data_IF_014555190660
#
_entry.id   IF_014555190660
#
_cell.length_a   1.000
_cell.length_b   1.000
_cell.length_c   1.000
_cell.angle_alpha   90.00
_cell.angle_beta   90.00
_cell.angle_gamma   90.00
#
_symmetry.space_group_name_H-M   'P 1'
#
loop_
_entity.id
_entity.type
_entity.pdbx_description
1 polymer ?
#
# COMPACT_ATOMS: atom_id res chain seq x y z
N UNK A 1 -9.00 -0.61 13.35
CA UNK A 1 -9.24 -0.96 11.79
C UNK A 1 -7.98 -1.58 11.62
N UNK A 2 -8.03 -2.56 11.18
CA UNK A 2 -7.10 -3.45 10.32
C UNK A 2 -6.49 -2.60 8.86
N UNK A 3 -5.45 -2.24 8.93
CA UNK A 3 -4.72 -1.89 7.73
C UNK A 3 -4.95 -2.58 6.26
N UNK A 4 -5.33 -2.50 5.23
CA UNK A 4 -5.46 -3.24 4.45
C UNK A 4 -4.44 -3.59 3.92
N UNK A 5 -3.26 -2.72 3.56
CA UNK A 5 -1.94 -3.34 3.37
C UNK A 5 -0.94 -3.33 4.27
N UNK A 6 -0.25 -4.01 4.52
CA UNK A 6 1.16 -4.16 5.38
C UNK A 6 2.47 -4.14 4.59
N UNK A 7 3.65 -3.62 5.20
CA UNK A 7 4.97 -4.46 5.02
C UNK A 7 5.39 -5.66 5.55
N UNK A 8 6.28 -6.50 4.56
CA UNK A 8 6.72 -7.62 4.89
C UNK A 8 8.16 -7.88 4.46
N UNK A 9 9.07 -8.13 5.42
CA UNK A 9 10.49 -8.63 5.51
C UNK A 9 10.66 -9.62 4.34
N UNK A 10 11.21 -10.08 3.48
CA UNK A 10 11.15 -10.96 2.28
C UNK A 10 12.49 -11.57 3.01
N UNK A 11 13.16 -12.98 2.51
CA UNK A 11 14.14 -13.57 2.96
C UNK A 11 15.62 -12.76 2.15
N UNK A 12 15.18 -12.12 1.03
CA UNK A 12 16.74 -11.77 0.30
C UNK A 12 16.80 -10.02 1.23
N UNK A 13 16.51 -9.74 2.09
CA UNK A 13 16.38 -8.82 3.35
C UNK A 13 15.73 -7.32 2.37
N UNK A 14 15.18 -7.35 1.77
CA UNK A 14 14.40 -6.76 0.94
C UNK A 14 12.78 -6.51 1.57
N UNK A 15 11.97 -5.52 1.49
CA UNK A 15 10.41 -5.21 1.65
C UNK A 15 9.94 -5.19 0.73
N UNK A 16 8.28 -5.84 0.89
CA UNK A 16 7.28 -6.50 0.01
C UNK A 16 6.31 -5.41 0.66
N UNK A 17 4.93 -5.17 -0.03
CA UNK A 17 3.60 -4.66 0.77
C UNK A 17 2.84 -5.63 -0.04
N UNK A 18 2.23 -5.78 1.12
CA UNK A 18 1.25 -6.88 1.02
C UNK A 18 -0.23 -6.63 0.71
N UNK A 19 -1.32 -6.86 0.36
CA UNK A 19 -2.58 -6.89 0.36
C UNK A 19 -3.26 -8.24 1.25
N UNK A 20 -3.60 -7.27 2.49
CA UNK A 20 -4.16 -8.77 3.28
C UNK A 20 -5.60 -8.79 3.24
N UNK A 21 -6.26 -8.49 2.24
CA UNK A 21 -7.52 -8.19 2.02
C UNK A 21 -7.71 -9.70 0.50
N UNK A 22 -6.87 -9.03 0.02
CA UNK A 22 -6.24 -10.05 -1.47
C UNK A 22 -5.37 -11.39 -0.92
N UNK A 23 -4.38 -11.55 -0.04
CA UNK A 23 -3.39 -12.31 0.40
C UNK A 23 -2.60 -12.43 -1.51
N UNK A 24 -2.62 -11.26 -1.55
CA UNK A 24 -1.20 -11.38 -2.37
C UNK A 24 -0.35 -9.86 -2.26
N UNK A 25 0.42 -10.12 -3.13
CA UNK A 25 1.43 -9.05 -2.78
C UNK A 25 1.15 -7.47 -3.71
N UNK A 26 1.18 -6.44 -3.05
CA UNK A 26 0.53 -5.23 -3.81
C UNK A 26 0.93 -4.84 -5.24
N UNK A 27 -0.08 -4.42 -5.90
CA UNK A 27 0.66 -3.46 -6.90
C UNK A 27 0.55 -2.08 -7.21
N UNK A 28 0.85 -1.36 -7.67
CA UNK A 28 0.68 0.24 -8.11
C UNK A 28 0.61 0.44 -9.11
N UNK A 29 -0.54 0.27 -10.01
CA UNK A 29 -0.21 0.76 -11.88
C UNK A 29 -0.29 -0.73 -12.35
N UNK A 30 0.87 -1.47 -13.31
CA UNK A 30 1.61 -2.51 -13.47
C UNK A 30 2.76 -2.86 -12.63
N UNK A 31 3.51 -2.42 -11.88
CA UNK A 31 4.53 -2.19 -10.81
C UNK A 31 4.25 -3.46 -9.51
N UNK A 32 4.79 -4.47 -9.17
CA UNK A 32 4.43 -5.39 -8.06
C UNK A 32 5.66 -4.92 -7.05
N UNK A 33 4.63 -4.45 -5.91
CA UNK A 33 5.77 -3.83 -4.87
C UNK A 33 6.52 -4.57 -3.74
N UNK A 34 7.99 -5.37 -4.15
CA UNK A 34 8.28 -6.16 -4.04
C UNK A 34 9.97 -6.01 -4.12
N UNK A 35 11.38 -6.34 -3.36
CA UNK A 35 12.36 -6.17 -3.47
C UNK A 35 12.58 -4.35 -3.00
N UNK A 36 11.64 -4.29 -2.31
CA UNK A 36 12.07 -2.43 -1.99
C UNK A 36 12.76 -2.50 -0.65
N UNK A 37 13.38 -1.08 -1.01
CA UNK A 37 14.18 -1.07 0.53
C UNK A 37 13.50 -0.44 1.91
N UNK A 38 14.05 -0.54 2.79
CA UNK A 38 12.98 0.11 3.77
C UNK A 38 12.23 1.09 3.89
N UNK A 39 13.13 2.15 3.13
CA UNK A 39 12.24 3.55 3.15
C UNK A 39 11.01 3.55 2.03
N UNK A 40 11.32 3.18 0.79
CA UNK A 40 10.09 2.96 0.17
C UNK A 40 9.30 1.97 0.15
N UNK A 41 9.28 0.88 1.22
CA UNK A 41 8.40 0.54 1.71
C UNK A 41 7.76 1.39 2.90
N UNK A 42 7.93 1.94 3.32
CA UNK A 42 7.48 2.76 4.68
C UNK A 42 6.72 4.08 3.91
N UNK A 43 7.54 4.27 2.76
CA UNK A 43 6.68 5.84 2.08
C UNK A 43 5.84 5.02 1.14
N UNK A 44 5.66 4.18 0.56
CA UNK A 44 4.89 3.53 -0.40
C UNK A 44 3.25 2.50 0.67
N UNK A 45 3.51 2.35 2.00
CA UNK A 45 2.91 2.08 2.92
C UNK A 45 1.49 3.14 3.46
N UNK A 46 2.27 4.03 3.77
CA UNK A 46 1.83 5.62 4.18
C UNK A 46 1.10 5.92 2.95
N UNK A 47 1.39 5.57 1.73
CA UNK A 47 0.60 6.32 0.85
C UNK A 47 -0.87 5.33 0.33
N UNK A 48 -0.67 3.72 0.37
CA UNK A 48 -1.37 2.84 0.01
C UNK A 48 -2.58 2.82 1.55
N UNK A 49 -2.28 2.98 2.66
CA UNK A 49 -3.18 3.15 3.64
C UNK A 49 -3.79 4.33 3.67
N UNK A 50 -3.47 5.42 3.59
CA UNK A 50 -3.96 7.13 2.90
C UNK A 50 -5.33 6.74 3.29
N UNK A 51 -6.30 7.73 3.65
CA UNK A 51 -7.76 7.84 3.33
C UNK A 51 -7.91 8.18 1.98
N UNK A 52 -9.22 8.05 1.65
CA UNK A 52 -9.32 8.06 0.73
C UNK A 52 -9.44 10.06 0.20
N UNK A 53 -9.31 10.65 -0.10
CA UNK A 53 -9.30 12.14 -0.75
C UNK A 53 -10.70 12.37 -0.85
N UNK A 54 -11.15 13.03 0.00
CA UNK A 54 -12.55 13.33 0.50
C UNK A 54 -13.18 13.82 -1.08
N UNK A 55 -14.03 13.12 -2.03
CA UNK A 55 -14.80 13.52 -3.01
C UNK A 55 -15.27 14.69 -2.62
N UNK A 56 -15.35 15.81 -2.19
CA UNK A 56 -16.25 16.56 -1.68
C UNK A 56 -17.27 16.75 -3.16
N UNK A 57 -18.50 16.28 -2.42
CA UNK A 57 -19.81 16.60 -3.18
C UNK A 57 -19.92 17.37 -3.37
N UNK A 58 -19.73 18.37 -4.50
CA UNK A 58 -20.34 19.66 -4.85
C UNK A 58 -21.97 19.23 -4.81
N UNK A 59 -22.53 20.02 -3.88
CA UNK A 59 -24.20 19.64 -3.26
C UNK A 59 -24.35 20.67 -4.31
N UNK A 60 -24.85 20.51 -5.60
CA UNK A 60 -25.99 20.89 -6.40
C UNK A 60 -26.86 21.09 -5.61
N UNK A 61 -27.48 22.57 -4.78
CA UNK A 61 -28.90 22.72 -4.45
C UNK A 61 -29.26 24.09 -5.08
#
# INVERSE_FOLDING_TARGET
>A
MKQKFERILEPTDTWAIFDTAADVPAMMGTRLLIGLTEEEAEELLVILNAPPKGRNKRSAA
#
